data_IF_955369278106
#
_entry.id   IF_955369278106
#
_cell.length_a   1.000
_cell.length_b   1.000
_cell.length_c   1.000
_cell.angle_alpha   90.00
_cell.angle_beta   90.00
_cell.angle_gamma   90.00
#
_symmetry.space_group_name_H-M   'P 1'
#
loop_
_entity.id
_entity.type
_entity.pdbx_description
1 polymer ?
#
# COMPACT_ATOMS: atom_id res chain seq x y z
N UNK A 1 17.63 -52.21 24.24
CA UNK A 1 17.12 -51.34 25.02
C UNK A 1 17.79 -49.92 25.26
N UNK A 2 19.33 -50.22 25.80
CA UNK A 2 20.67 -48.94 25.93
C UNK A 2 20.54 -48.20 24.46
N UNK A 3 21.08 -48.99 23.76
CA UNK A 3 21.08 -48.02 22.41
C UNK A 3 20.38 -47.45 21.98
N UNK A 4 19.18 -48.36 21.76
CA UNK A 4 18.07 -47.15 21.23
C UNK A 4 17.49 -45.72 22.27
N UNK A 5 17.52 -45.92 23.72
CA UNK A 5 17.41 -44.77 24.71
C UNK A 5 18.68 -44.07 24.06
N UNK A 6 20.09 -44.01 24.12
CA UNK A 6 20.88 -43.30 23.64
C UNK A 6 20.25 -43.01 22.37
N UNK A 7 20.25 -43.72 20.94
CA UNK A 7 19.69 -42.85 19.95
C UNK A 7 18.05 -41.82 20.11
N UNK A 8 17.71 -42.32 20.87
CA UNK A 8 16.55 -41.79 21.03
C UNK A 8 16.91 -39.80 21.88
N UNK A 9 17.87 -40.28 22.93
CA UNK A 9 18.30 -39.20 23.71
C UNK A 9 19.04 -37.59 22.35
N UNK A 10 19.87 -38.56 21.54
CA UNK A 10 20.73 -37.66 20.54
C UNK A 10 19.80 -37.26 19.57
N UNK A 11 18.65 -37.76 18.52
CA UNK A 11 17.73 -36.99 18.09
C UNK A 11 17.11 -36.09 18.68
N UNK A 12 16.55 -36.30 20.15
CA UNK A 12 15.46 -35.12 20.70
C UNK A 12 16.63 -34.02 20.71
N UNK A 13 18.09 -34.07 21.15
CA UNK A 13 19.30 -33.05 21.43
C UNK A 13 19.42 -32.12 20.10
N UNK A 14 19.63 -33.24 19.26
CA UNK A 14 19.48 -32.45 17.84
C UNK A 14 18.75 -31.90 16.94
N UNK A 15 17.37 -32.63 17.53
CA UNK A 15 16.53 -31.93 17.05
C UNK A 15 15.71 -30.30 17.67
N UNK A 16 16.31 -30.56 19.37
CA UNK A 16 16.26 -29.67 19.99
C UNK A 16 17.19 -28.09 19.56
N UNK A 17 18.27 -28.47 19.20
CA UNK A 17 19.44 -27.49 18.64
C UNK A 17 19.25 -27.07 17.20
N UNK A 18 18.44 -27.82 16.52
CA UNK A 18 17.72 -27.13 15.28
C UNK A 18 16.73 -26.44 14.88
N UNK A 19 15.71 -26.89 15.84
CA UNK A 19 14.65 -25.83 16.12
C UNK A 19 15.53 -24.71 16.29
N UNK A 20 16.23 -24.25 17.84
CA UNK A 20 16.77 -23.28 18.24
C UNK A 20 17.79 -22.36 16.55
N UNK A 21 18.58 -23.39 16.37
CA UNK A 21 19.33 -22.34 14.85
C UNK A 21 18.34 -22.30 14.59
N UNK A 22 17.31 -22.65 13.90
CA UNK A 22 16.24 -22.14 12.68
C UNK A 22 15.63 -21.00 13.06
N UNK A 23 15.45 -21.16 14.48
CA UNK A 23 14.42 -19.80 15.29
C UNK A 23 15.75 -18.65 15.13
N UNK A 24 16.68 -18.89 15.36
CA UNK A 24 18.03 -17.82 15.27
C UNK A 24 17.81 -17.30 14.29
N UNK A 25 18.01 -17.90 13.08
CA UNK A 25 18.44 -17.66 11.56
C UNK A 25 17.30 -16.91 10.94
N UNK A 26 16.00 -17.15 11.22
CA UNK A 26 14.92 -16.30 10.83
C UNK A 26 14.59 -15.14 11.16
N UNK A 27 14.99 -14.57 12.50
CA UNK A 27 14.76 -13.06 13.03
C UNK A 27 15.59 -12.66 12.84
N UNK A 28 17.62 -13.22 12.42
CA UNK A 28 18.44 -12.36 12.16
C UNK A 28 18.12 -12.08 10.40
N UNK A 29 17.70 -12.46 9.54
CA UNK A 29 17.01 -12.67 7.90
C UNK A 29 15.92 -11.59 8.36
N UNK A 30 15.22 -11.71 8.87
CA UNK A 30 14.30 -10.67 9.07
C UNK A 30 15.00 -9.03 9.31
N UNK A 31 15.37 -8.91 10.36
CA UNK A 31 16.53 -7.92 10.29
C UNK A 31 17.66 -7.54 9.23
N UNK A 32 18.14 -8.13 8.42
CA UNK A 32 18.77 -7.71 7.30
C UNK A 32 18.13 -7.15 6.50
N UNK A 33 16.72 -8.29 5.90
CA UNK A 33 15.77 -8.19 5.20
C UNK A 33 15.41 -6.27 4.76
N UNK A 34 14.95 -5.96 6.56
CA UNK A 34 14.73 -4.97 6.98
C UNK A 34 15.51 -3.56 6.68
N UNK A 35 16.47 -3.80 7.06
CA UNK A 35 17.71 -2.93 6.90
C UNK A 35 18.53 -3.08 5.51
N UNK A 36 18.13 -3.68 4.61
CA UNK A 36 18.32 -3.59 2.60
C UNK A 36 17.00 -2.94 2.29
N UNK A 37 15.93 -3.70 2.77
CA UNK A 37 15.02 -2.26 2.22
C UNK A 37 14.85 -1.24 2.94
N UNK A 38 15.04 -0.47 3.63
CA UNK A 38 15.13 0.82 4.33
C UNK A 38 16.75 1.14 3.51
N UNK A 39 17.54 1.11 3.37
CA UNK A 39 18.60 1.98 2.48
C UNK A 39 18.03 1.70 0.77
N UNK A 40 17.44 0.84 0.54
CA UNK A 40 16.93 0.90 -0.88
C UNK A 40 15.98 1.78 -1.27
N UNK A 41 14.84 1.58 -0.38
CA UNK A 41 13.82 2.18 -0.48
C UNK A 41 13.97 3.50 0.31
N UNK A 42 15.30 4.10 0.55
CA UNK A 42 15.76 5.54 1.72
C UNK A 42 14.41 5.68 2.52
N UNK A 43 14.10 4.59 3.22
CA UNK A 43 12.70 4.64 4.36
C UNK A 43 13.56 5.58 5.81
N UNK A 44 12.86 6.31 6.13
CA UNK A 44 13.20 7.15 7.32
C UNK A 44 13.23 5.95 8.34
N UNK A 45 11.93 5.45 8.59
CA UNK A 45 12.33 3.84 9.70
C UNK A 45 12.24 2.70 8.87
N UNK A 46 12.76 2.17 9.74
CA UNK A 46 12.70 0.42 9.58
C UNK A 46 12.11 -0.39 9.53
N UNK A 47 11.52 -1.07 8.54
CA UNK A 47 10.39 -1.60 7.89
C UNK A 47 10.17 -2.67 8.73
N UNK A 48 9.07 -3.13 8.91
CA UNK A 48 8.97 -4.69 9.76
C UNK A 48 9.01 -5.50 8.59
N UNK A 49 9.68 -6.77 8.42
CA UNK A 49 9.51 -7.96 8.12
C UNK A 49 9.38 -9.34 8.65
N UNK A 50 8.19 -9.97 8.16
CA UNK A 50 7.74 -11.23 8.77
C UNK A 50 8.09 -12.55 7.88
N UNK A 51 8.52 -13.65 8.46
CA UNK A 51 9.00 -14.63 7.48
C UNK A 51 8.46 -15.83 8.22
N UNK A 52 7.04 -16.02 7.40
CA UNK A 52 6.39 -17.30 7.91
C UNK A 52 6.46 -19.28 7.43
N UNK A 53 6.32 -19.60 8.13
CA UNK A 53 6.87 -20.94 8.10
C UNK A 53 7.48 -21.54 8.73
N UNK A 54 7.98 -22.77 9.00
CA UNK A 54 8.72 -23.31 9.60
C UNK A 54 9.33 -25.01 9.50
N UNK A 55 10.38 -25.59 9.37
CA UNK A 55 11.08 -25.05 9.53
C UNK A 55 12.00 -23.84 8.57
N UNK A 56 11.91 -22.65 8.54
CA UNK A 56 13.08 -21.58 8.28
C UNK A 56 14.25 -22.14 6.95
N UNK A 57 14.64 -22.57 7.86
CA UNK A 57 16.39 -23.03 7.16
C UNK A 57 15.77 -24.66 5.57
N UNK A 58 14.81 -25.12 6.10
CA UNK A 58 14.31 -26.03 5.23
C UNK A 58 13.77 -25.42 4.20
N UNK A 59 13.05 -24.23 3.94
CA UNK A 59 12.90 -23.28 3.13
C UNK A 59 13.63 -22.99 1.89
N UNK A 60 14.62 -21.78 3.07
CA UNK A 60 15.89 -21.98 2.11
C UNK A 60 16.34 -22.69 1.72
N UNK A 61 17.09 -23.80 1.76
CA UNK A 61 17.26 -25.05 1.13
C UNK A 61 16.65 -25.30 -0.02
N UNK A 62 15.64 -25.07 0.26
CA UNK A 62 14.19 -25.34 -0.81
C UNK A 62 14.51 -24.48 -2.41
N UNK A 63 14.63 -23.38 -1.73
CA UNK A 63 15.10 -22.19 -2.77
C UNK A 63 13.98 -21.40 -2.58
N UNK A 64 12.92 -21.53 -1.97
CA UNK A 64 11.36 -20.85 -1.72
C UNK A 64 11.02 -20.86 -0.28
N UNK A 65 10.54 -19.42 0.20
CA UNK A 65 10.08 -18.94 1.08
C UNK A 65 8.22 -18.80 0.76
N UNK A 66 7.80 -19.53 1.57
CA UNK A 66 5.76 -19.64 1.72
C UNK A 66 5.41 -18.29 1.45
N UNK A 67 5.75 -17.81 2.60
CA UNK A 67 4.68 -16.84 3.25
C UNK A 67 5.79 -15.60 3.88
N UNK A 68 5.92 -14.58 3.38
CA UNK A 68 6.69 -13.24 3.91
C UNK A 68 5.90 -12.39 3.83
N UNK A 69 5.76 -11.33 5.22
CA UNK A 69 4.74 -10.23 5.26
C UNK A 69 5.78 -9.25 5.84
N UNK A 70 5.18 -7.87 4.92
CA UNK A 70 6.47 -6.89 5.14
C UNK A 70 5.39 -5.06 5.58
N UNK A 71 5.71 -4.98 6.38
CA UNK A 71 5.21 -3.07 6.70
C UNK A 71 6.36 -2.40 6.60
N UNK A 72 6.02 -1.29 6.21
CA UNK A 72 6.48 0.23 6.02
C UNK A 72 5.68 1.42 6.57
N UNK A 73 6.33 2.60 7.36
CA UNK A 73 5.70 3.45 7.86
C UNK A 73 6.24 5.08 7.07
N UNK A 74 5.21 5.81 6.63
CA UNK A 74 5.71 6.97 6.51
C UNK A 74 6.73 6.73 4.84
N UNK A 75 5.42 6.15 3.86
CA UNK A 75 6.70 6.00 2.53
C UNK A 75 6.20 6.81 1.60
N UNK A 76 7.19 7.48 1.40
CA UNK A 76 6.92 8.60 0.20
C UNK A 76 7.07 7.97 -1.02
N UNK A 77 5.41 8.00 -2.18
CA UNK A 77 5.68 7.16 -3.41
C UNK A 77 5.27 8.43 -4.02
N UNK A 78 5.69 8.22 -5.24
CA UNK A 78 5.40 9.00 -6.65
C UNK A 78 4.07 9.34 -6.97
N UNK A 79 3.50 9.79 -7.86
CA UNK A 79 2.18 10.81 -8.18
C UNK A 79 2.09 10.25 -9.59
N UNK A 80 3.73 10.08 -10.04
CA UNK A 80 3.72 9.84 -11.83
C UNK A 80 3.79 11.54 -12.52
N UNK A 81 3.37 12.17 -11.42
CA UNK A 81 3.03 13.65 -12.09
C UNK A 81 4.08 14.78 -11.76
N UNK A 82 4.56 15.07 -12.40
CA UNK A 82 5.82 15.59 -12.68
C UNK A 82 6.31 16.68 -11.38
N UNK A 83 6.62 15.86 -10.66
CA UNK A 83 7.52 16.07 -9.01
C UNK A 83 6.71 16.13 -8.05
N UNK A 84 5.59 15.40 -8.09
CA UNK A 84 4.22 15.37 -6.50
C UNK A 84 4.82 13.63 -6.05
N UNK A 85 4.72 14.07 -4.92
CA UNK A 85 4.81 12.98 -4.15
C UNK A 85 3.77 12.65 -3.07
N UNK A 86 3.34 11.61 -2.99
CA UNK A 86 2.15 11.67 -2.03
C UNK A 86 2.97 10.09 -0.15
N UNK A 87 2.49 10.64 0.63
CA UNK A 87 3.30 9.96 1.68
C UNK A 87 1.75 9.05 1.98
N UNK A 88 2.59 7.86 2.33
CA UNK A 88 1.43 6.66 2.67
C UNK A 88 1.92 6.62 4.67
N UNK A 89 1.22 6.30 5.19
CA UNK A 89 1.06 6.38 6.27
C UNK A 89 1.64 4.92 7.04
N UNK A 90 0.79 4.05 6.47
CA UNK A 90 1.06 2.79 6.56
C UNK A 90 0.85 1.81 5.45
N UNK A 91 1.66 0.86 4.93
CA UNK A 91 2.05 0.23 3.83
C UNK A 91 1.91 -1.35 4.13
N UNK A 92 1.29 -2.42 3.99
CA UNK A 92 1.25 -3.61 4.42
C UNK A 92 1.54 -4.40 3.01
N UNK A 93 2.46 -5.46 2.89
CA UNK A 93 2.55 -6.16 1.74
C UNK A 93 2.59 -7.90 1.86
N UNK A 94 2.03 -8.81 1.97
CA UNK A 94 1.24 -10.16 2.13
C UNK A 94 2.06 -11.11 0.79
N UNK A 95 3.12 -11.65 0.85
CA UNK A 95 3.74 -11.96 -0.66
C UNK A 95 3.86 -13.80 -0.35
N UNK A 96 3.39 -14.47 -1.36
CA UNK A 96 3.28 -16.13 -1.10
C UNK A 96 4.52 -16.35 -1.83
N UNK A 97 4.99 -17.70 -1.45
CA UNK A 97 5.92 -18.33 -2.85
C UNK A 97 6.82 -17.71 -4.05
N UNK A 98 7.62 -17.40 -2.84
CA UNK A 98 8.76 -16.09 -2.82
C UNK A 98 9.97 -17.08 -3.22
N UNK A 99 10.60 -17.49 -4.12
CA UNK A 99 10.93 -17.78 -4.96
C UNK A 99 12.65 -17.13 -4.83
N UNK A 100 14.11 -17.94 -4.71
CA UNK A 100 15.14 -17.01 -4.70
C UNK A 100 15.80 -17.57 -6.52
N UNK A 101 16.31 -16.48 -6.88
CA UNK A 101 16.95 -16.32 -7.96
C UNK A 101 18.41 -17.47 -7.76
N UNK A 102 19.05 -18.57 -8.55
CA UNK A 102 19.96 -19.59 -8.63
C UNK A 102 21.09 -19.18 -7.76
N UNK A 103 21.64 -17.81 -8.05
CA UNK A 103 22.39 -17.33 -7.21
C UNK A 103 22.38 -16.61 -5.97
N UNK A 104 20.66 -16.88 -5.34
CA UNK A 104 20.19 -15.82 -4.39
C UNK A 104 20.48 -14.51 -4.25
N UNK A 105 20.39 -13.85 -5.40
CA UNK A 105 21.04 -12.18 -5.65
C UNK A 105 19.00 -11.83 -5.77
N UNK A 106 18.05 -12.25 -5.96
CA UNK A 106 16.78 -11.20 -6.30
C UNK A 106 15.88 -12.53 -6.08
N UNK A 107 15.07 -12.25 -5.35
CA UNK A 107 13.38 -12.95 -5.35
C UNK A 107 12.75 -12.45 -5.85
N UNK A 108 11.31 -13.70 -6.25
CA UNK A 108 10.06 -12.95 -6.73
C UNK A 108 9.35 -14.27 -6.54
N UNK A 109 7.75 -13.06 -6.02
CA UNK A 109 6.47 -13.84 -5.10
C UNK A 109 5.86 -14.05 -6.33
N UNK A 110 4.78 -15.51 -6.06
CA UNK A 110 4.03 -16.19 -7.00
C UNK A 110 2.74 -14.86 -7.17
N UNK A 111 2.40 -14.91 -5.47
CA UNK A 111 1.51 -13.79 -5.28
C UNK A 111 1.79 -12.72 -4.49
N UNK A 112 1.28 -11.81 -4.97
CA UNK A 112 1.54 -10.44 -3.47
C UNK A 112 0.22 -9.72 -3.02
N UNK A 113 -0.43 -9.28 -2.39
CA UNK A 113 -1.39 -8.90 -2.01
C UNK A 113 -0.94 -7.83 -0.65
N UNK A 114 -1.73 -6.08 -0.80
CA UNK A 114 -1.26 -5.17 -0.15
C UNK A 114 -2.39 -4.58 0.36
N UNK A 115 -2.15 -3.97 1.34
CA UNK A 115 -3.36 -2.74 1.77
C UNK A 115 -2.35 -1.08 1.97
N UNK A 116 -2.43 -0.09 1.62
CA UNK A 116 -2.11 1.31 2.08
C UNK A 116 -3.05 1.72 2.42
N UNK A 117 -2.24 2.78 3.62
CA UNK A 117 -3.29 3.95 4.43
C UNK A 117 -2.64 5.30 3.90
N UNK A 118 -3.60 5.86 3.27
CA UNK A 118 -3.36 7.56 2.93
C UNK A 118 -4.25 8.46 3.62
N UNK A 119 -4.11 9.41 4.32
CA UNK A 119 -3.97 10.54 5.17
C UNK A 119 -5.09 11.65 4.28
N UNK A 120 -6.25 12.00 4.36
CA UNK A 120 -7.08 13.07 3.59
C UNK A 120 -6.48 14.29 3.59
N UNK A 121 -5.23 15.02 4.14
CA UNK A 121 -4.67 16.02 3.97
C UNK A 121 -3.35 15.64 2.45
N UNK A 122 -2.82 14.42 2.66
CA UNK A 122 -1.79 13.97 0.95
C UNK A 122 -2.67 13.59 0.10
N UNK A 123 -4.14 12.92 0.23
CA UNK A 123 -4.71 13.19 -0.82
C UNK A 123 -5.18 14.49 -1.27
N UNK A 124 -5.54 15.62 -0.40
CA UNK A 124 -6.16 16.89 -0.84
C UNK A 124 -5.15 17.59 -0.88
N UNK A 125 -3.45 17.56 -1.17
CA UNK A 125 -2.64 18.05 -1.77
C UNK A 125 -2.48 17.81 -3.22
N UNK A 126 -2.79 16.60 -3.45
CA UNK A 126 -2.82 15.96 -4.84
C UNK A 126 -3.92 16.84 -5.33
N UNK A 127 -5.29 16.61 -4.52
CA UNK A 127 -6.17 17.13 -5.31
C UNK A 127 -6.33 18.82 -5.58
N UNK A 128 -5.52 19.37 -5.07
CA UNK A 128 -5.60 20.97 -4.69
C UNK A 128 -5.06 21.31 -6.21
N UNK A 129 -4.19 20.81 -6.89
CA UNK A 129 -3.69 21.48 -7.73
C UNK A 129 -4.22 21.45 -9.03
N UNK A 130 -5.88 20.51 -9.00
CA UNK A 130 -6.29 20.80 -9.98
C UNK A 130 -7.21 21.77 -10.18
N UNK A 131 -6.98 23.28 -10.20
CA UNK A 131 -8.18 24.09 -9.99
C UNK A 131 -9.12 23.35 -11.97
N UNK A 132 -10.14 23.42 -11.86
CA UNK A 132 -11.08 22.63 -12.89
C UNK A 132 -11.66 23.95 -13.36
N UNK A 133 -11.67 24.85 -14.24
CA UNK A 133 -12.15 25.60 -15.41
C UNK A 133 -13.72 25.03 -15.77
N UNK A 134 -14.23 25.65 -15.66
CA UNK A 134 -16.02 25.20 -16.16
C UNK A 134 -16.42 26.37 -16.78
N UNK A 135 -17.47 26.32 -18.04
CA UNK A 135 -18.07 27.12 -18.88
C UNK A 135 -18.26 28.09 -18.09
N UNK A 136 -18.52 29.28 -18.91
CA UNK A 136 -18.68 30.40 -18.42
C UNK A 136 -17.97 31.32 -17.50
N UNK A 137 -16.76 31.12 -17.09
CA UNK A 137 -15.97 31.65 -16.12
C UNK A 137 -16.00 31.31 -15.36
N UNK A 138 -16.73 30.08 -14.65
CA UNK A 138 -16.91 29.37 -13.76
C UNK A 138 -15.54 28.34 -12.63
N UNK A 139 -15.14 28.40 -11.49
CA UNK A 139 -13.39 27.97 -11.33
C UNK A 139 -14.65 27.18 -10.02
N UNK A 140 -13.98 25.65 -10.58
CA UNK A 140 -13.80 24.98 -9.12
C UNK A 140 -12.78 23.95 -8.93
N UNK A 141 -12.82 24.22 -7.08
CA UNK A 141 -11.64 23.66 -6.75
C UNK A 141 -12.16 22.56 -5.08
N UNK A 142 -11.29 21.51 -5.14
CA UNK A 142 -11.56 20.83 -4.04
C UNK A 142 -10.89 21.40 -2.81
N UNK A 143 -11.64 21.32 -1.95
CA UNK A 143 -10.98 22.65 -0.54
C UNK A 143 -10.85 21.72 0.67
N UNK A 144 -12.18 20.43 0.79
CA UNK A 144 -12.00 19.91 1.57
C UNK A 144 -12.21 18.09 1.64
N UNK A 145 -11.76 16.83 2.25
CA UNK A 145 -11.59 16.06 2.04
C UNK A 145 -12.18 14.78 3.35
N UNK A 146 -13.09 14.09 3.82
CA UNK A 146 -13.08 14.05 5.13
C UNK A 146 -14.03 12.38 4.82
N UNK A 147 -14.73 11.97 6.13
CA UNK A 147 -14.95 10.44 5.98
C UNK A 147 -16.90 10.75 5.87
N UNK A 148 -16.97 10.01 4.79
CA UNK A 148 -18.87 10.50 4.37
C UNK A 148 -19.66 9.25 5.13
N UNK A 149 -18.49 8.35 5.98
CA UNK A 149 -19.35 7.41 6.36
C UNK A 149 -20.06 5.83 5.14
N UNK A 150 -19.86 4.85 5.89
CA UNK A 150 -20.15 3.84 4.82
C UNK A 150 -18.99 3.26 4.09
N UNK A 151 -17.96 3.62 4.07
CA UNK A 151 -16.78 3.54 3.43
C UNK A 151 -16.69 4.48 2.40
N UNK A 152 -17.52 5.80 2.36
CA UNK A 152 -17.33 6.53 1.15
C UNK A 152 -16.55 7.91 2.08
N UNK A 153 -15.87 8.81 0.61
CA UNK A 153 -14.87 9.96 1.14
C UNK A 153 -16.32 11.19 0.65
N UNK A 154 -16.55 11.93 1.69
CA UNK A 154 -17.27 13.54 1.77
C UNK A 154 -15.96 14.31 1.27
N UNK A 155 -16.16 15.02 -0.57
CA UNK A 155 -15.18 15.69 -0.95
C UNK A 155 -15.78 16.91 -0.98
N UNK A 156 -15.64 18.40 -0.16
CA UNK A 156 -15.79 19.67 -0.34
C UNK A 156 -15.27 20.04 -1.65
N UNK A 157 -16.35 20.68 -2.66
CA UNK A 157 -16.33 21.67 -3.56
C UNK A 157 -16.14 22.92 -3.25
N UNK A 158 -15.43 24.20 -3.72
CA UNK A 158 -15.88 25.41 -3.42
C UNK A 158 -16.07 25.72 -5.22
N UNK A 159 -17.37 26.44 -5.30
CA UNK A 159 -17.60 26.92 -7.03
C UNK A 159 -17.31 28.77 -6.64
N UNK A 160 -16.31 29.15 -7.66
CA UNK A 160 -16.56 30.51 -7.64
C UNK A 160 -17.82 31.29 -7.36
N UNK A 161 -18.85 30.48 -8.27
CA UNK A 161 -20.38 31.46 -8.30
C UNK A 161 -21.30 30.96 -6.76
N UNK A 162 -20.82 29.99 -6.13
CA UNK A 162 -21.37 30.22 -5.17
C UNK A 162 -20.48 30.48 -3.47
N UNK A 163 -21.30 30.86 -2.58
CA UNK A 163 -20.46 31.16 -1.33
C UNK A 163 -20.55 30.11 -0.02
N UNK A 164 -20.88 29.19 -0.13
CA UNK A 164 -20.58 28.25 0.52
C UNK A 164 -20.55 26.66 -0.49
N UNK A 165 -19.17 25.62 0.34
CA UNK A 165 -18.43 24.35 -0.31
C UNK A 165 -19.79 23.60 -0.59
N UNK A 166 -19.62 23.18 -1.96
CA UNK A 166 -20.94 22.14 -1.78
C UNK A 166 -19.98 20.30 -1.47
N UNK A 167 -20.48 19.92 -0.89
CA UNK A 167 -19.84 18.41 -0.01
C UNK A 167 -20.73 17.49 -1.39
N UNK A 168 -19.89 16.21 -1.63
CA UNK A 168 -20.09 15.24 -2.70
C UNK A 168 -19.69 13.72 -2.17
N UNK A 169 -20.48 12.95 -2.07
CA UNK A 169 -19.82 11.68 -1.44
C UNK A 169 -19.32 10.44 -2.14
N UNK A 170 -18.34 10.18 -2.20
CA UNK A 170 -17.37 9.55 -3.56
C UNK A 170 -16.80 8.13 -3.05
N UNK A 171 -17.46 7.35 -3.81
CA UNK A 171 -16.36 5.75 -3.30
C UNK A 171 -15.24 6.12 -4.30
N UNK A 172 -14.56 5.31 -3.16
CA UNK A 172 -12.98 4.91 -3.98
C UNK A 172 -12.95 3.79 -3.99
N UNK A 173 -12.04 3.36 -5.36
CA UNK A 173 -11.72 1.63 -5.92
C UNK A 173 -10.85 2.03 -6.86
N UNK A 174 -9.90 0.66 -6.22
CA UNK A 174 -8.64 0.75 -7.06
C UNK A 174 -8.72 -0.14 -8.45
N UNK A 175 -8.07 0.14 -9.39
CA UNK A 175 -8.57 -0.34 -11.12
C UNK A 175 -7.29 -0.79 -11.66
N UNK A 176 -6.87 -1.62 -12.06
CA UNK A 176 -5.74 -1.68 -13.22
C UNK A 176 -4.30 -2.05 -11.98
N UNK A 177 -4.72 -2.20 -10.82
CA UNK A 177 -3.85 -2.61 -9.83
C UNK A 177 -2.83 -1.67 -8.76
N UNK A 178 -2.69 -0.44 -9.84
CA UNK A 178 -2.03 0.81 -9.65
C UNK A 178 -2.76 2.15 -9.67
N UNK A 179 -4.14 1.93 -10.36
CA UNK A 179 -5.36 3.62 -10.50
C UNK A 179 -5.99 2.90 -8.76
N UNK A 180 -5.94 4.28 -8.30
CA UNK A 180 -6.61 5.06 -7.74
C UNK A 180 -8.05 5.32 -8.38
N UNK A 181 -9.09 5.17 -8.73
CA UNK A 181 -10.51 6.16 -8.74
C UNK A 181 -11.37 6.38 -7.79
N UNK A 182 -11.52 7.41 -7.91
CA UNK A 182 -13.14 8.13 -7.10
C UNK A 182 -13.92 8.63 -7.97
N UNK A 183 -14.88 7.87 -7.56
CA UNK A 183 -15.99 7.67 -8.13
C UNK A 183 -17.28 8.53 -7.63
N UNK A 184 -17.97 9.78 -8.14
CA UNK A 184 -18.65 10.24 -7.33
C UNK A 184 -20.29 9.56 -7.50
N UNK A 185 -20.37 9.25 -5.91
CA UNK A 185 -22.14 8.30 -6.25
C UNK A 185 -23.01 9.29 -6.28
N UNK A 186 -22.93 10.80 -6.02
CA UNK A 186 -23.90 11.84 -6.15
C UNK A 186 -23.85 13.18 -6.80
N UNK A 187 -24.37 13.11 -7.67
CA UNK A 187 -24.23 14.86 -8.38
C UNK A 187 -24.83 15.87 -7.56
N UNK A 188 -24.29 16.85 -7.14
CA UNK A 188 -24.98 17.57 -5.97
C UNK A 188 -25.57 18.57 -6.93
N UNK A 189 -27.04 19.53 -6.96
CA UNK A 189 -27.29 20.23 -7.41
C UNK A 189 -26.50 21.68 -7.34
N UNK A 190 -26.11 21.97 -8.46
CA UNK A 190 -25.36 23.68 -7.96
C UNK A 190 -25.82 24.53 -8.07
N UNK A 191 -27.55 24.21 -6.93
CA UNK A 191 -28.62 25.71 -6.77
C UNK A 191 -29.27 25.64 -8.01
N UNK A 192 -29.09 26.78 -8.91
CA UNK A 192 -29.52 27.50 -9.85
C UNK A 192 -28.68 27.10 -11.49
N UNK A 193 -27.92 26.37 -10.86
CA UNK A 193 -26.88 25.88 -12.03
C UNK A 193 -27.15 24.55 -12.19
N UNK A 194 -27.39 24.48 -13.61
CA UNK A 194 -27.77 23.18 -14.17
C UNK A 194 -26.57 22.62 -14.64
N UNK A 195 -25.49 22.06 -14.63
CA UNK A 195 -24.57 20.90 -14.84
C UNK A 195 -25.15 19.81 -16.18
N UNK A 196 -24.65 19.56 -16.72
CA UNK A 196 -24.88 18.42 -17.49
C UNK A 196 -24.31 17.13 -16.51
N UNK A 197 -24.70 16.12 -17.05
CA UNK A 197 -24.19 14.48 -15.83
C UNK A 197 -23.18 14.55 -16.07
N UNK A 198 -22.75 14.30 -17.21
CA UNK A 198 -20.87 14.54 -17.81
C UNK A 198 -19.83 15.92 -17.38
N UNK A 199 -20.43 16.51 -17.12
CA UNK A 199 -19.46 17.08 -16.66
C UNK A 199 -18.91 17.68 -15.35
N UNK A 200 -19.83 16.98 -14.54
CA UNK A 200 -19.96 17.00 -13.05
C UNK A 200 -19.47 15.67 -13.51
N UNK A 201 -19.18 14.59 -13.94
CA UNK A 201 -19.12 13.12 -13.78
C UNK A 201 -17.15 13.81 -14.11
N UNK A 202 -16.79 14.53 -14.79
CA UNK A 202 -15.63 14.65 -15.60
C UNK A 202 -14.85 15.59 -14.32
N UNK A 203 -15.32 16.12 -13.18
CA UNK A 203 -14.88 16.96 -12.00
C UNK A 203 -14.49 15.60 -10.89
N UNK A 204 -15.54 15.25 -10.66
CA UNK A 204 -16.06 14.59 -9.36
C UNK A 204 -15.22 13.04 -9.34
N UNK A 205 -15.19 12.31 -10.62
CA UNK A 205 -14.00 11.10 -10.76
C UNK A 205 -13.02 11.48 -11.38
N UNK A 206 -11.73 11.27 -10.65
CA UNK A 206 -10.51 11.36 -11.21
C UNK A 206 -9.88 9.74 -10.83
N UNK A 207 -8.76 9.23 -11.82
CA UNK A 207 -8.03 8.70 -12.03
C UNK A 207 -6.74 9.13 -11.16
N UNK A 208 -6.11 8.70 -10.08
CA UNK A 208 -4.87 8.92 -9.60
C UNK A 208 -3.76 7.76 -9.70
N UNK A 209 -2.41 7.81 -10.73
CA UNK A 209 -1.82 6.34 -10.91
C UNK A 209 -0.89 6.70 -9.89
N UNK A 210 -0.52 5.75 -9.22
CA UNK A 210 0.15 5.32 -8.50
C UNK A 210 1.43 5.14 -8.78
N UNK A 211 3.07 5.28 -8.82
CA UNK A 211 3.89 4.71 -9.24
C UNK A 211 5.00 4.80 -8.56
N UNK A 212 6.19 3.69 -8.65
CA UNK A 212 7.06 3.31 -7.65
C UNK A 212 6.63 2.54 -6.57
N UNK A 213 5.67 1.81 -6.31
CA UNK A 213 5.05 0.53 -5.45
C UNK A 213 5.97 -0.28 -5.35
N UNK A 214 6.40 -0.92 -3.89
CA UNK A 214 8.10 -1.74 -3.95
C UNK A 214 7.02 -3.31 -4.67
N UNK A 215 7.53 -3.04 -5.17
CA UNK A 215 7.94 -5.02 -6.03
C UNK A 215 7.67 -4.59 -7.71
N UNK A 216 7.60 -3.56 -7.92
CA UNK A 216 7.62 -3.16 -9.80
C UNK A 216 6.34 -2.00 -9.94
#
# INVERSE_FOLDING_TARGET
>A
MRALRILLIIVVILGGLFVAADRLAVHFAEGEVADRLKTQEGLTTTPSVDIKGFPFLTQVAGGELDDVEVGMKDYDADTGTSGGTIRIDDLNAAMKGVAFSGDYSSATASTAAGTATIAYDQLLKAAKSQETRLPLGITAKVVGLSDGGNGKIKVDIKVSALEQPVSVLSTVSVVDGDTVRVHADSIPSFGNVTLADSDVRSIADFDQKIEGLPGG
#
